data_IF_084243036980
#
_entry.id   IF_084243036980
#
_cell.length_a   1.000
_cell.length_b   1.000
_cell.length_c   1.000
_cell.angle_alpha   90.00
_cell.angle_beta   90.00
_cell.angle_gamma   90.00
#
_symmetry.space_group_name_H-M   'P 1'
#
loop_
_entity.id
_entity.type
_entity.pdbx_description
1 polymer ?
#
# COMPACT_ATOMS: atom_id res chain seq x y z
N UNK A 1 56.28 63.29 -1.67
CA UNK A 1 54.69 62.92 -1.02
C UNK A 1 53.77 62.10 -2.06
N UNK A 2 53.88 60.92 -1.94
CA UNK A 2 52.75 60.40 -3.30
C UNK A 2 51.83 59.71 -2.30
N UNK A 3 50.74 60.20 -2.60
CA UNK A 3 49.05 59.58 -1.72
C UNK A 3 48.79 58.47 -2.49
N UNK A 4 48.89 56.96 -2.27
CA UNK A 4 48.27 55.71 -2.72
C UNK A 4 46.82 55.29 -2.37
N UNK A 5 45.80 55.47 -3.25
CA UNK A 5 44.23 55.21 -2.78
C UNK A 5 44.14 53.77 -3.46
N UNK A 6 43.62 53.01 -2.22
CA UNK A 6 43.03 51.96 -1.79
C UNK A 6 41.87 52.01 -2.50
N UNK A 7 41.67 51.49 -3.94
CA UNK A 7 40.14 50.85 -3.83
C UNK A 7 39.93 49.51 -3.64
N UNK A 8 38.59 49.90 -2.94
CA UNK A 8 38.06 48.19 -2.38
C UNK A 8 37.03 48.31 -3.86
N UNK A 9 37.84 47.02 -4.05
CA UNK A 9 36.56 45.91 -5.13
C UNK A 9 35.71 45.08 -4.06
N UNK A 10 34.40 45.11 -4.13
CA UNK A 10 33.22 44.76 -3.22
C UNK A 10 32.79 43.40 -4.29
N UNK A 11 33.05 42.22 -4.44
CA UNK A 11 32.37 40.97 -4.56
C UNK A 11 31.19 40.81 -4.57
N UNK A 12 30.23 41.06 -5.60
CA UNK A 12 29.36 40.55 -4.97
C UNK A 12 28.67 39.19 -5.60
N UNK A 13 28.49 38.19 -4.48
CA UNK A 13 28.20 37.03 -4.00
C UNK A 13 26.62 36.46 -4.83
N UNK A 14 26.52 36.44 -6.17
CA UNK A 14 25.52 36.00 -6.10
C UNK A 14 24.98 34.59 -6.21
N UNK A 15 24.34 34.77 -4.75
CA UNK A 15 24.02 33.06 -4.56
C UNK A 15 22.87 32.77 -5.15
N UNK A 16 23.74 31.34 -6.05
CA UNK A 16 22.54 30.24 -6.99
C UNK A 16 21.99 29.62 -5.78
N UNK A 17 20.58 30.00 -5.75
CA UNK A 17 19.56 28.93 -5.18
C UNK A 17 19.39 28.08 -6.31
N UNK A 18 19.91 27.57 -6.16
CA UNK A 18 19.16 26.05 -6.73
C UNK A 18 17.87 25.80 -6.49
N UNK A 19 17.29 25.97 -7.71
CA UNK A 19 15.96 25.27 -7.80
C UNK A 19 16.11 23.73 -7.80
N UNK A 20 15.37 23.69 -5.91
CA UNK A 20 15.21 21.94 -5.74
C UNK A 20 13.91 21.55 -6.57
N UNK A 21 14.36 20.97 -8.11
CA UNK A 21 14.00 19.98 -8.74
C UNK A 21 13.11 19.11 -7.83
N UNK A 22 11.90 18.89 -7.94
CA UNK A 22 11.32 18.20 -6.48
C UNK A 22 11.80 16.41 -7.46
N UNK A 23 12.22 16.11 -5.99
CA UNK A 23 13.18 14.72 -6.08
C UNK A 23 11.79 13.80 -6.70
N UNK A 24 12.43 13.09 -7.29
CA UNK A 24 11.63 11.94 -7.74
C UNK A 24 11.68 10.23 -6.47
N UNK A 25 11.98 10.79 -6.08
CA UNK A 25 12.38 10.18 -5.12
C UNK A 25 11.04 9.88 -4.25
N UNK A 26 10.97 8.37 -3.67
CA UNK A 26 10.01 8.43 -2.98
C UNK A 26 10.34 8.70 -1.18
N UNK A 27 9.46 9.23 -0.74
CA UNK A 27 10.04 9.94 1.20
C UNK A 27 9.79 8.83 1.99
N UNK A 28 10.47 9.16 3.23
CA UNK A 28 10.46 7.99 4.19
C UNK A 28 9.18 8.27 4.94
N UNK A 29 8.10 7.04 5.07
CA UNK A 29 7.28 7.54 5.86
C UNK A 29 6.84 7.11 7.03
N UNK A 30 5.94 7.47 7.94
CA UNK A 30 6.19 7.40 9.18
C UNK A 30 4.65 6.13 9.27
N UNK A 31 4.17 6.24 9.01
CA UNK A 31 3.57 4.94 8.44
C UNK A 31 2.71 4.96 7.01
N UNK A 32 2.34 3.37 6.51
CA UNK A 32 2.08 3.25 5.62
C UNK A 32 1.06 2.19 5.36
N UNK A 33 -0.40 2.58 4.95
CA UNK A 33 -1.28 1.52 5.03
C UNK A 33 -1.31 0.83 3.67
N UNK A 34 -1.75 -0.54 3.51
CA UNK A 34 -2.09 -0.91 2.26
C UNK A 34 -3.49 -1.76 2.57
N UNK A 35 -4.47 -1.10 1.74
CA UNK A 35 -6.22 -2.14 1.64
C UNK A 35 -5.99 -2.38 0.60
N UNK A 36 -6.57 -3.35 0.63
CA UNK A 36 -6.91 -4.44 -0.63
C UNK A 36 -8.68 -4.59 -1.08
N UNK A 37 -8.79 -4.18 -2.03
CA UNK A 37 -10.40 -4.62 -2.11
C UNK A 37 -10.33 -5.99 -3.27
N UNK A 38 -11.67 -6.22 -3.82
CA UNK A 38 -11.65 -7.46 -3.98
C UNK A 38 -12.32 -7.14 -5.90
N UNK A 39 -11.78 -7.73 -6.94
CA UNK A 39 -12.41 -8.31 -7.93
C UNK A 39 -12.83 -7.06 -8.79
N UNK A 40 -12.76 -6.28 -8.71
CA UNK A 40 -13.44 -4.65 -9.76
C UNK A 40 -12.26 -4.52 -10.94
N UNK A 41 -12.83 -3.99 -11.78
CA UNK A 41 -11.98 -3.15 -12.57
C UNK A 41 -12.03 -1.60 -12.47
N UNK A 42 -11.15 -0.83 -12.78
CA UNK A 42 -11.25 0.73 -12.38
C UNK A 42 -11.98 1.25 -12.82
N UNK A 43 -12.93 1.41 -14.28
CA UNK A 43 -14.24 1.64 -14.38
C UNK A 43 -15.41 1.37 -13.93
N UNK A 44 -15.19 0.25 -13.25
CA UNK A 44 -16.75 -0.25 -12.21
C UNK A 44 -16.33 0.76 -11.21
N UNK A 45 -15.77 1.19 -10.90
CA UNK A 45 -15.48 1.79 -9.63
C UNK A 45 -15.71 3.64 -9.60
N UNK A 46 -13.94 3.75 -10.14
CA UNK A 46 -14.14 5.17 -10.39
C UNK A 46 -14.43 6.00 -11.44
N UNK A 47 -15.77 6.79 -10.82
CA UNK A 47 -16.69 7.23 -11.93
C UNK A 47 -18.35 6.82 -11.73
N UNK A 48 -18.34 5.80 -10.60
CA UNK A 48 -19.68 5.00 -10.81
C UNK A 48 -20.12 6.08 -8.78
N UNK A 49 -21.62 5.85 -9.57
CA UNK A 49 -22.51 6.55 -8.80
C UNK A 49 -22.28 5.71 -7.63
N UNK A 50 -21.83 5.16 -7.44
CA UNK A 50 -22.37 3.67 -5.69
C UNK A 50 -21.10 3.86 -4.82
N UNK A 51 -19.81 4.76 -6.02
CA UNK A 51 -18.22 5.04 -5.35
C UNK A 51 -18.16 6.52 -4.86
N UNK A 52 -18.81 7.12 -4.04
CA UNK A 52 -18.25 8.74 -4.31
C UNK A 52 -17.44 8.77 -3.20
N UNK A 53 -17.52 7.71 -2.01
CA UNK A 53 -15.81 7.92 -1.47
C UNK A 53 -14.49 7.64 -2.19
N UNK A 54 -14.82 6.96 -3.30
CA UNK A 54 -13.20 6.63 -3.84
C UNK A 54 -13.21 7.77 -5.12
N UNK A 55 -14.37 7.99 -5.77
CA UNK A 55 -14.80 9.31 -6.47
C UNK A 55 -13.82 10.26 -5.71
N UNK A 56 -13.93 10.84 -4.75
CA UNK A 56 -13.65 12.25 -3.94
C UNK A 56 -12.11 11.55 -3.35
N UNK A 57 -11.77 10.57 -3.09
CA UNK A 57 -10.05 10.37 -2.87
C UNK A 57 -9.29 10.92 -4.18
N UNK A 58 -9.95 10.23 -5.55
CA UNK A 58 -9.62 9.79 -6.63
C UNK A 58 -9.25 11.40 -7.32
N UNK A 59 -10.03 12.55 -6.72
CA UNK A 59 -10.17 13.88 -6.96
C UNK A 59 -9.21 14.73 -5.94
N UNK A 60 -9.29 14.05 -5.19
CA UNK A 60 -8.20 15.39 -3.72
C UNK A 60 -6.86 14.41 -3.83
N UNK A 61 -6.81 13.24 -3.87
CA UNK A 61 -5.70 12.58 -3.45
C UNK A 61 -4.80 12.45 -4.88
N UNK A 62 -4.02 11.18 -4.40
CA UNK A 62 -3.39 10.74 -5.86
C UNK A 62 -4.04 9.38 -6.36
N UNK A 63 -4.05 9.08 -8.05
CA UNK A 63 -4.51 8.26 -8.88
C UNK A 63 -2.96 7.46 -9.50
N UNK A 64 -3.27 6.37 -9.39
CA UNK A 64 -1.97 5.55 -10.61
C UNK A 64 -3.51 5.14 -11.77
N UNK A 65 -3.15 5.88 -12.27
CA UNK A 65 -4.18 5.59 -13.67
C UNK A 65 -3.86 4.30 -14.55
N UNK A 66 -2.81 4.02 -14.67
CA UNK A 66 -2.63 2.66 -15.44
C UNK A 66 -1.86 1.68 -14.51
N UNK A 67 -3.16 1.13 -13.74
CA UNK A 67 -2.16 0.02 -12.21
C UNK A 67 -3.16 -1.30 -12.67
N UNK A 68 -2.35 -2.50 -12.65
CA UNK A 68 -3.12 -3.91 -12.79
C UNK A 68 -3.03 -5.34 -11.80
N UNK A 69 -3.89 -5.97 -11.87
CA UNK A 69 -3.65 -6.71 -11.15
C UNK A 69 -2.61 -7.82 -11.59
N UNK A 70 -1.80 -8.93 -11.11
CA UNK A 70 -0.86 -9.48 -11.71
C UNK A 70 -1.11 -10.98 -12.30
N UNK A 71 -2.17 -11.52 -11.69
CA UNK A 71 -3.14 -12.69 -11.60
C UNK A 71 -4.02 -12.88 -11.84
N UNK A 72 -5.04 -13.88 -12.09
CA UNK A 72 -5.84 -14.39 -11.35
C UNK A 72 -5.55 -15.80 -11.02
N UNK A 73 -6.27 -16.37 -9.80
CA UNK A 73 -7.41 -15.74 -8.90
C UNK A 73 -6.42 -14.44 -8.10
N UNK A 74 -7.48 -14.42 -6.91
CA UNK A 74 -6.53 -13.48 -5.54
C UNK A 74 -5.18 -13.82 -5.12
N UNK A 75 -5.09 -14.68 -4.66
CA UNK A 75 -3.98 -15.17 -3.77
C UNK A 75 -2.75 -14.96 -4.49
N UNK A 76 -2.35 -14.87 -5.78
CA UNK A 76 -1.35 -15.20 -6.06
C UNK A 76 -0.79 -13.12 -6.44
N UNK A 77 -1.78 -12.35 -6.14
CA UNK A 77 -1.92 -11.20 -6.19
C UNK A 77 -1.74 -10.58 -4.77
N UNK A 78 -2.12 -11.03 -3.37
CA UNK A 78 -1.98 -11.08 -2.47
C UNK A 78 -0.82 -10.98 -2.12
N UNK A 79 0.04 -12.23 -2.61
CA UNK A 79 1.19 -12.50 -2.57
C UNK A 79 2.35 -11.79 -3.08
N UNK A 80 2.09 -11.43 -4.09
CA UNK A 80 2.72 -10.17 -5.05
C UNK A 80 3.08 -9.03 -4.28
N UNK A 81 1.97 -8.37 -3.70
CA UNK A 81 1.42 -7.24 -2.75
C UNK A 81 2.88 -7.20 -1.53
N UNK A 82 3.58 -8.57 -1.09
CA UNK A 82 4.19 -8.31 0.19
C UNK A 82 5.28 -9.25 0.11
N UNK A 83 5.80 -10.15 -1.30
CA UNK A 83 6.91 -10.75 -1.39
C UNK A 83 7.34 -10.85 -3.05
N UNK A 84 6.99 -9.71 -3.67
CA UNK A 84 7.10 -9.41 -4.73
C UNK A 84 7.40 -10.99 -5.98
N UNK A 85 6.06 -12.10 -5.64
CA UNK A 85 6.52 -13.33 -6.30
C UNK A 85 4.79 -14.13 -6.43
N UNK A 86 4.44 -14.39 -6.97
CA UNK A 86 3.40 -15.23 -6.93
C UNK A 86 3.76 -16.28 -6.54
N UNK A 87 4.40 -17.13 -6.25
CA UNK A 87 5.30 -18.15 -6.13
C UNK A 87 4.52 -19.08 -7.06
N UNK A 88 4.42 -18.95 -8.64
CA UNK A 88 3.64 -20.27 -9.12
C UNK A 88 2.23 -20.04 -8.62
N UNK A 89 1.80 -19.94 -7.76
CA UNK A 89 0.56 -20.20 -7.46
C UNK A 89 -1.09 -19.63 -8.64
N UNK A 90 -1.74 -20.53 -9.12
CA UNK A 90 -2.67 -20.58 -10.02
C UNK A 90 -3.61 -20.70 -9.27
N UNK A 91 -4.16 -21.02 -8.26
CA UNK A 91 -4.99 -21.29 -7.20
C UNK A 91 -5.00 -20.46 -6.19
N UNK A 92 -6.36 -20.60 -5.09
CA UNK A 92 -6.99 -19.86 -3.72
C UNK A 92 -6.42 -20.98 -3.02
N UNK A 93 -4.97 -21.46 -2.87
CA UNK A 93 -5.08 -22.70 -1.95
C UNK A 93 -5.12 -22.52 -0.43
N UNK A 94 -5.67 -23.11 0.44
CA UNK A 94 -5.52 -22.80 1.85
C UNK A 94 -4.15 -23.63 2.08
N UNK A 95 -3.72 -25.01 1.91
CA UNK A 95 -2.61 -25.00 3.10
C UNK A 95 -1.50 -25.37 1.51
N UNK A 96 -0.78 -23.66 1.61
CA UNK A 96 0.56 -24.08 0.55
C UNK A 96 1.39 -22.94 1.21
N UNK A 97 1.85 -23.47 2.56
CA UNK A 97 2.82 -22.51 3.12
C UNK A 97 4.42 -22.17 1.79
N UNK A 98 4.87 -20.98 2.62
CA UNK A 98 5.51 -20.29 2.24
C UNK A 98 6.65 -20.15 2.76
N UNK A 99 8.14 -20.68 2.80
CA UNK A 99 9.53 -20.54 2.68
C UNK A 99 10.24 -19.30 2.68
N UNK A 100 9.83 -18.50 2.00
CA UNK A 100 10.61 -17.51 1.35
C UNK A 100 10.50 -16.47 2.09
N UNK A 101 11.28 -15.21 1.96
CA UNK A 101 11.38 -13.40 2.86
C UNK A 101 9.82 -12.54 2.34
N UNK A 102 9.22 -12.10 2.73
CA UNK A 102 8.09 -10.95 3.05
C UNK A 102 8.53 -10.14 3.26
N UNK A 103 7.83 -8.95 2.63
CA UNK A 103 7.49 -7.89 3.18
C UNK A 103 7.82 -7.65 4.89
N UNK A 104 6.97 -8.44 5.51
CA UNK A 104 7.53 -8.61 6.82
C UNK A 104 8.28 -8.80 7.70
N UNK A 105 9.12 -9.71 7.55
CA UNK A 105 10.53 -9.82 7.30
C UNK A 105 11.60 -8.77 7.59
N UNK A 106 11.36 -8.27 6.27
CA UNK A 106 12.37 -7.02 6.14
C UNK A 106 11.94 -5.92 6.50
N UNK A 107 10.80 -5.77 7.09
CA UNK A 107 10.50 -4.44 8.18
C UNK A 107 11.31 -4.79 9.50
N UNK A 108 10.70 -5.91 9.91
CA UNK A 108 11.39 -6.40 10.81
C UNK A 108 12.75 -6.37 11.52
N UNK A 109 13.50 -6.67 10.35
CA UNK A 109 14.96 -6.42 10.59
C UNK A 109 15.29 -5.35 10.10
N UNK A 110 14.58 -4.26 9.67
CA UNK A 110 15.01 -2.81 9.76
C UNK A 110 14.32 -1.95 11.06
N UNK A 111 13.94 -3.06 12.14
CA UNK A 111 13.66 -2.32 12.99
C UNK A 111 12.24 -1.69 13.08
N UNK A 112 11.45 -1.57 11.71
CA UNK A 112 10.03 -1.16 12.15
C UNK A 112 8.94 -2.31 11.98
N UNK A 113 8.18 -1.52 12.42
CA UNK A 113 6.75 -2.68 12.86
C UNK A 113 5.64 -3.04 12.06
N UNK A 114 5.16 -4.10 11.98
CA UNK A 114 4.14 -4.11 11.30
C UNK A 114 3.14 -4.84 12.00
N UNK A 115 1.37 -4.87 11.39
CA UNK A 115 0.49 -5.86 11.55
C UNK A 115 -0.48 -5.79 10.28
N UNK A 116 -1.11 -7.00 10.30
CA UNK A 116 -2.00 -7.34 9.24
C UNK A 116 -3.43 -7.70 10.12
N UNK A 117 -4.25 -6.19 9.73
CA UNK A 117 -5.47 -6.18 10.14
C UNK A 117 -6.57 -6.67 9.23
N UNK A 118 -7.40 -7.67 9.72
CA UNK A 118 -8.21 -8.57 8.62
C UNK A 118 -9.76 -8.19 9.97
N UNK A 119 -10.54 -8.19 8.91
CA UNK A 119 -12.39 -8.07 8.77
C UNK A 119 -12.77 -9.54 8.83
N UNK A 120 -13.30 -9.83 10.27
CA UNK A 120 -14.44 -10.56 10.53
C UNK A 120 -13.17 -12.30 11.13
N UNK A 121 -12.06 -11.59 11.64
CA UNK A 121 -10.87 -12.46 11.74
C UNK A 121 -11.33 -12.53 13.23
N UNK A 122 -11.46 -14.11 13.64
CA UNK A 122 -11.81 -14.64 14.57
C UNK A 122 -11.24 -14.23 15.95
N UNK A 123 -9.98 -14.83 16.00
CA UNK A 123 -8.84 -13.92 16.93
C UNK A 123 -7.83 -13.80 16.56
N UNK A 124 -6.89 -13.19 17.11
CA UNK A 124 -5.56 -12.77 16.55
C UNK A 124 -4.73 -14.42 16.33
N UNK A 125 -3.64 -14.12 15.55
CA UNK A 125 -3.18 -15.34 14.90
C UNK A 125 -4.32 -16.41 13.77
N UNK A 126 -5.54 -16.25 13.96
CA UNK A 126 -6.21 -17.31 13.44
C UNK A 126 -5.45 -17.77 12.07
N UNK A 127 -4.93 -18.96 11.78
CA UNK A 127 -4.25 -19.64 10.74
C UNK A 127 -5.54 -20.18 9.47
N UNK A 128 -6.71 -20.47 10.23
CA UNK A 128 -7.39 -21.50 9.36
C UNK A 128 -8.38 -20.95 7.99
N UNK A 129 -8.80 -21.57 6.97
CA UNK A 129 -9.01 -20.99 5.71
C UNK A 129 -10.36 -20.06 5.48
N UNK A 130 -11.41 -20.55 6.20
CA UNK A 130 -12.49 -19.03 6.65
C UNK A 130 -12.44 -19.56 8.00
N UNK A 131 -13.45 -18.06 8.00
CA UNK A 131 -14.49 -18.10 9.51
C UNK A 131 -15.93 -16.88 9.33
N UNK A 132 -16.86 -17.38 9.00
CA UNK A 132 -18.11 -16.17 8.24
C UNK A 132 -17.66 -15.57 7.21
N UNK A 133 -17.58 -14.84 7.25
CA UNK A 133 -16.99 -13.99 5.96
C UNK A 133 -15.21 -13.33 5.37
N UNK A 134 -14.75 -13.78 7.04
CA UNK A 134 -13.22 -13.97 6.34
C UNK A 134 -12.65 -14.70 5.57
N UNK A 135 -11.78 -14.85 4.74
CA UNK A 135 -11.13 -15.82 4.27
C UNK A 135 -9.69 -15.28 4.24
N UNK A 136 -9.02 -16.83 4.18
CA UNK A 136 -7.31 -16.35 4.42
C UNK A 136 -6.52 -16.32 2.86
N UNK A 137 -7.29 -16.73 1.94
CA UNK A 137 -6.78 -16.06 0.53
C UNK A 137 -6.68 -14.99 0.26
N UNK A 138 -6.92 -13.57 1.23
CA UNK A 138 -6.76 -12.39 1.01
C UNK A 138 -5.71 -11.91 2.34
N UNK A 139 -5.36 -13.02 3.63
CA UNK A 139 -4.43 -12.87 4.06
C UNK A 139 -3.13 -13.50 3.83
N UNK A 140 -2.34 -12.66 3.29
CA UNK A 140 -0.95 -13.41 2.42
C UNK A 140 0.00 -13.82 3.58
N UNK A 141 -0.11 -13.32 4.87
CA UNK A 141 0.76 -12.97 6.20
C UNK A 141 0.69 -14.61 7.03
N UNK A 142 -0.52 -15.15 6.64
CA UNK A 142 -1.34 -16.59 7.38
C UNK A 142 -0.34 -17.75 6.34
N UNK A 143 0.52 -17.45 4.80
CA UNK A 143 1.08 -18.25 3.92
C UNK A 143 2.49 -18.32 4.56
N UNK A 144 3.25 -17.24 5.29
CA UNK A 144 4.76 -17.79 5.16
C UNK A 144 4.98 -18.41 6.43
N UNK A 145 5.81 -19.03 6.63
CA UNK A 145 6.47 -19.86 7.61
C UNK A 145 7.24 -19.23 8.53
N UNK A 146 8.03 -17.94 8.01
CA UNK A 146 8.67 -17.39 9.35
C UNK A 146 7.56 -16.43 10.19
N UNK A 147 6.49 -16.64 9.87
CA UNK A 147 5.46 -16.08 10.99
C UNK A 147 4.70 -17.21 11.11
N UNK A 148 3.92 -18.28 10.67
CA UNK A 148 2.96 -19.26 10.74
C UNK A 148 3.67 -20.10 12.21
N UNK A 149 4.80 -20.39 11.97
CA UNK A 149 5.86 -21.04 12.73
C UNK A 149 6.47 -20.23 14.19
N UNK A 150 6.32 -18.61 14.19
CA UNK A 150 6.52 -17.66 14.98
C UNK A 150 5.24 -17.23 16.44
N UNK A 151 4.78 -17.68 17.10
CA UNK A 151 3.84 -17.26 18.23
C UNK A 151 3.81 -15.64 18.30
N UNK A 152 4.68 -15.31 18.56
CA UNK A 152 4.80 -13.64 18.91
C UNK A 152 4.89 -12.86 16.83
N UNK A 153 5.23 -14.13 15.83
CA UNK A 153 4.43 -12.84 14.75
C UNK A 153 3.21 -13.03 14.55
N UNK A 154 2.57 -14.30 14.64
CA UNK A 154 1.36 -14.46 14.40
C UNK A 154 0.60 -13.65 15.13
N UNK A 155 1.00 -13.25 16.59
CA UNK A 155 -0.05 -12.43 16.77
C UNK A 155 -0.25 -11.17 16.29
N UNK A 156 0.76 -10.45 15.53
CA UNK A 156 1.05 -9.51 14.37
C UNK A 156 -0.59 -9.73 13.72
N UNK A 157 -1.41 -10.80 13.54
CA UNK A 157 -2.51 -10.73 12.55
C UNK A 157 -3.84 -10.56 13.44
N UNK A 158 -3.97 -9.74 13.39
CA UNK A 158 -5.11 -8.93 14.35
C UNK A 158 -6.43 -8.88 13.60
N UNK A 159 -7.73 -8.57 14.28
CA UNK A 159 -8.90 -8.33 13.92
C UNK A 159 -8.91 -6.77 13.57
N UNK A 160 -9.63 -6.73 12.83
CA UNK A 160 -9.94 -4.89 11.83
C UNK A 160 -10.22 -4.25 12.78
N UNK A 161 -11.04 -4.34 14.36
CA UNK A 161 -11.49 -3.59 15.25
C UNK A 161 -10.08 -2.99 16.25
N UNK A 162 -9.54 -3.39 15.66
CA UNK A 162 -7.83 -3.27 16.80
C UNK A 162 -7.31 -1.78 16.28
N UNK A 163 -7.71 -1.66 14.42
CA UNK A 163 -7.00 -0.68 13.60
C UNK A 163 -7.08 0.89 14.24
N UNK A 164 -8.66 0.68 14.49
CA UNK A 164 -8.73 1.87 15.22
C UNK A 164 -8.66 2.49 16.57
N UNK A 165 -8.37 1.81 17.54
CA UNK A 165 -7.76 1.60 18.70
C UNK A 165 -6.12 2.37 18.31
N UNK A 166 -5.61 1.24 17.82
CA UNK A 166 -3.65 1.28 17.62
C UNK A 166 -3.74 2.99 16.80
N UNK A 167 -4.78 3.25 16.14
CA UNK A 167 -4.64 4.92 15.58
C UNK A 167 -4.83 6.14 16.46
N UNK A 168 -5.81 5.45 17.47
CA UNK A 168 -6.11 6.67 18.55
C UNK A 168 -5.14 6.68 19.29
N UNK A 169 -4.50 5.67 19.92
CA UNK A 169 -3.64 5.50 20.78
C UNK A 169 -1.63 6.04 20.51
N UNK A 170 -2.29 5.95 19.07
CA UNK A 170 -0.59 6.29 18.34
C UNK A 170 -0.25 5.30 18.55
N UNK A 171 -0.29 4.32 18.20
CA UNK A 171 0.28 2.38 18.22
C UNK A 171 -0.10 2.23 17.05
N UNK A 172 -0.27 2.84 16.22
CA UNK A 172 -0.15 2.59 14.63
C UNK A 172 1.30 1.82 14.53
N UNK A 173 1.26 0.65 13.65
CA UNK A 173 2.99 0.12 13.32
C UNK A 173 3.25 0.94 11.92
N UNK A 174 4.40 1.16 11.35
CA UNK A 174 5.07 1.62 10.43
C UNK A 174 4.24 1.31 9.24
N UNK A 175 3.40 -0.21 9.06
CA UNK A 175 2.91 -0.86 8.23
C UNK A 175 2.07 -1.57 8.57
N UNK A 176 0.90 -0.74 7.92
CA UNK A 176 -0.63 -1.79 8.07
C UNK A 176 -0.97 -2.14 6.85
N UNK A 177 -1.16 -3.53 6.81
CA UNK A 177 -1.85 -4.22 6.02
C UNK A 177 -3.79 -4.76 6.37
N UNK A 178 -4.43 -4.11 5.54
CA UNK A 178 -5.76 -4.12 6.16
C UNK A 178 -7.03 -5.23 4.74
N UNK A 179 -7.41 -5.68 5.20
CA UNK A 179 -8.06 -6.35 4.46
C UNK A 179 -9.90 -6.54 4.84
N UNK A 180 -10.41 -5.91 3.94
CA UNK A 180 -12.18 -5.88 4.83
C UNK A 180 -12.48 -7.41 4.28
N UNK A 181 -13.57 -7.95 5.10
CA UNK A 181 -14.18 -9.05 4.37
C UNK A 181 -14.84 -9.46 3.41
N UNK A 182 -15.52 -10.55 2.79
CA UNK A 182 -15.80 -10.99 1.34
C UNK A 182 -17.42 -9.91 1.45
N UNK A 183 -17.54 -9.02 2.26
CA UNK A 183 -19.05 -8.24 1.42
C UNK A 183 -18.33 -6.90 1.36
N UNK A 184 -17.60 -6.46 2.51
CA UNK A 184 -16.95 -4.91 2.60
C UNK A 184 -15.62 -5.12 1.43
N UNK A 185 -14.85 -5.82 1.14
CA UNK A 185 -14.01 -6.06 0.14
C UNK A 185 -14.71 -5.35 -1.40
N UNK A 186 -15.99 -5.96 -1.22
CA UNK A 186 -17.22 -6.22 -3.12
C UNK A 186 -16.28 -7.28 -3.16
N UNK A 187 -16.21 -7.85 -2.71
CA UNK A 187 -16.48 -9.54 -3.16
C UNK A 187 -17.77 -10.37 -3.87
N UNK A 188 -18.43 -9.95 -2.73
CA UNK A 188 -20.09 -10.83 -2.65
C UNK A 188 -21.01 -9.74 -2.40
N UNK A 189 -20.64 -8.52 -2.37
CA UNK A 189 -21.46 -7.38 -2.07
C UNK A 189 -21.42 -6.29 -3.15
N UNK A 190 -22.36 -4.97 -3.53
CA UNK A 190 -22.27 -3.90 -4.50
C UNK A 190 -21.14 -3.15 -3.40
N UNK A 191 -20.08 -2.51 -5.20
CA UNK A 191 -19.49 -1.37 -5.04
C UNK A 191 -19.45 -0.49 -3.74
N UNK A 192 -21.18 0.14 -3.02
CA UNK A 192 -21.55 0.48 -2.27
C UNK A 192 -20.92 0.30 -1.16
N UNK A 193 -21.19 -1.42 -0.94
CA UNK A 193 -20.46 -1.76 0.41
C UNK A 193 -19.37 -1.19 0.72
N UNK A 194 -18.45 -1.58 -0.01
CA UNK A 194 -17.04 -1.39 0.04
C UNK A 194 -16.49 0.51 0.53
N UNK A 195 -17.32 1.13 -0.67
CA UNK A 195 -17.64 2.70 -0.56
C UNK A 195 -18.12 3.22 0.56
N UNK A 196 -18.77 2.48 1.70
CA UNK A 196 -19.12 2.92 3.07
C UNK A 196 -17.95 2.35 3.97
N UNK A 197 -17.62 1.53 3.68
CA UNK A 197 -16.45 0.57 4.55
C UNK A 197 -15.19 1.65 4.37
N UNK A 198 -15.29 1.74 3.09
CA UNK A 198 -13.46 2.52 3.56
C UNK A 198 -13.63 4.20 3.87
N UNK A 199 -14.91 5.04 3.92
CA UNK A 199 -15.37 6.13 4.11
C UNK A 199 -15.12 6.03 6.12
N UNK A 200 -15.43 4.64 6.49
CA UNK A 200 -15.48 4.35 7.95
C UNK A 200 -14.23 4.07 8.30
N UNK A 201 -13.10 3.34 7.18
CA UNK A 201 -12.21 2.98 8.00
C UNK A 201 -11.03 3.24 8.16
N UNK A 202 -10.78 3.98 6.69
CA UNK A 202 -9.68 5.10 6.13
C UNK A 202 -10.28 6.16 6.50
N UNK A 203 -11.07 7.05 6.72
CA UNK A 203 -11.48 8.16 6.81
C UNK A 203 -10.67 9.01 8.00
N UNK A 204 -10.97 8.07 9.10
CA UNK A 204 -9.97 8.31 10.29
C UNK A 204 -8.35 8.45 10.32
N UNK A 205 -8.07 7.49 9.21
CA UNK A 205 -6.15 7.63 9.15
C UNK A 205 -5.67 8.59 8.45
N UNK A 206 -6.81 9.21 7.50
CA UNK A 206 -5.94 10.40 6.77
C UNK A 206 -5.46 11.87 6.71
N UNK A 207 -5.63 12.04 8.18
CA UNK A 207 -4.55 12.86 9.16
C UNK A 207 -3.71 12.47 9.57
N UNK A 208 -3.08 11.36 9.84
CA UNK A 208 -1.66 11.12 10.41
C UNK A 208 -0.73 11.75 9.66
N UNK A 209 0.38 12.04 10.77
CA UNK A 209 1.07 12.95 9.92
C UNK A 209 2.37 11.96 8.78
N UNK A 210 2.74 12.72 8.01
CA UNK A 210 3.66 11.75 6.94
C UNK A 210 3.32 10.29 6.86
N UNK A 211 1.75 10.33 5.97
CA UNK A 211 1.51 8.71 6.27
C UNK A 211 1.09 8.96 4.49
N UNK A 212 1.41 7.34 3.88
CA UNK A 212 0.81 6.87 2.75
C UNK A 212 -0.35 5.85 3.10
N UNK A 213 -1.40 6.17 2.25
CA UNK A 213 -2.75 4.81 2.05
C UNK A 213 -2.60 4.66 1.14
N UNK A 214 -1.89 3.32 0.37
CA UNK A 214 -2.80 2.39 -0.51
C UNK A 214 -3.54 2.26 -0.81
N UNK A 215 -5.31 2.61 -1.34
CA UNK A 215 -6.11 1.88 -1.81
C UNK A 215 -6.18 1.59 -3.13
N UNK A 216 -6.15 -0.28 -3.28
CA UNK A 216 -6.25 -0.85 -4.28
C UNK A 216 -6.84 -2.06 -4.20
N UNK A 217 -7.04 -2.45 -5.32
CA UNK A 217 -8.10 -4.41 -5.72
C UNK A 217 -6.70 -5.43 -5.94
N UNK A 218 -7.27 -6.12 -5.42
CA UNK A 218 -6.04 -7.43 -5.58
C UNK A 218 -6.10 -7.62 -7.34
N UNK A 219 -7.52 -7.67 -8.12
CA UNK A 219 -7.45 -8.11 -9.12
C UNK A 219 -8.82 -7.19 -10.00
N UNK A 220 -8.59 -7.53 -11.75
CA UNK A 220 -10.43 -6.69 -11.98
C UNK A 220 -10.71 -7.94 -12.43
N UNK A 221 -11.85 -8.07 -13.37
CA UNK A 221 -12.58 -9.03 -14.03
C UNK A 221 -11.97 -9.51 -15.10
N UNK A 222 -10.86 -8.89 -15.81
CA UNK A 222 -10.35 -9.21 -17.36
C UNK A 222 -9.21 -9.52 -17.48
N UNK A 223 -8.23 -10.00 -18.03
CA UNK A 223 -7.19 -10.54 -18.17
C UNK A 223 -5.98 -9.81 -18.81
N UNK A 224 -6.41 -8.61 -18.99
CA UNK A 224 -5.45 -7.36 -19.21
C UNK A 224 -4.53 -7.52 -18.24
N UNK A 225 -2.96 -7.51 -19.10
CA UNK A 225 -1.76 -7.76 -18.16
C UNK A 225 -1.87 -8.26 -17.13
N UNK A 226 -1.91 -9.33 -17.04
CA UNK A 226 -2.40 -10.45 -16.37
C UNK A 226 -3.30 -10.20 -15.31
N UNK A 227 -3.86 -9.38 -14.52
CA UNK A 227 -4.89 -9.16 -13.65
C UNK A 227 -6.00 -8.25 -13.57
N UNK A 228 -6.23 -7.92 -14.95
CA UNK A 228 -6.97 -6.35 -14.95
C UNK A 228 -6.49 -5.06 -14.60
N UNK A 229 -7.53 -4.02 -15.09
CA UNK A 229 -7.24 -2.80 -14.68
C UNK A 229 -8.08 -2.66 -13.64
N UNK A 230 -6.71 -2.29 -12.62
CA UNK A 230 -7.84 -2.54 -11.18
C UNK A 230 -7.85 -0.77 -10.71
N UNK A 231 -8.70 -0.28 -9.92
CA UNK A 231 -8.32 0.71 -9.24
C UNK A 231 -7.55 1.65 -8.18
N UNK A 232 -6.56 1.93 -8.14
CA UNK A 232 -5.75 2.60 -6.73
C UNK A 232 -5.36 3.98 -6.74
N UNK A 233 -5.59 3.96 -5.62
CA UNK A 233 -5.41 5.40 -5.01
C UNK A 233 -4.56 5.51 -4.17
N UNK A 234 -4.06 6.87 -3.53
CA UNK A 234 -2.72 7.16 -2.94
C UNK A 234 -3.26 8.17 -2.21
N UNK A 235 -3.61 7.84 -0.65
CA UNK A 235 -4.37 9.13 0.03
C UNK A 235 -3.99 9.59 1.03
N UNK A 236 -3.59 10.36 2.13
CA UNK A 236 -3.18 10.72 3.05
C UNK A 236 -2.06 11.91 3.32
N UNK A 237 -1.84 12.44 4.39
CA UNK A 237 -0.51 13.58 4.42
C UNK A 237 0.56 13.65 3.39
N UNK A 238 1.05 12.16 3.16
CA UNK A 238 2.46 12.71 2.37
C UNK A 238 2.50 12.30 0.93
N UNK A 239 0.69 12.85 0.36
CA UNK A 239 0.53 12.89 -0.52
C UNK A 239 0.17 14.52 -1.67
N UNK A 240 0.44 14.22 -2.76
CA UNK A 240 0.19 15.59 -3.50
C UNK A 240 -0.80 15.79 -3.77
N UNK A 241 -1.83 16.63 -3.26
CA UNK A 241 -2.88 17.13 -3.62
C UNK A 241 -3.20 16.94 -5.22
N UNK A 242 -4.61 16.24 -5.92
CA UNK A 242 -4.86 16.37 -7.18
C UNK A 242 -3.51 15.69 -8.26
N UNK A 243 -2.70 14.59 -8.02
CA UNK A 243 -1.51 14.24 -8.65
C UNK A 243 -1.82 12.82 -9.60
N UNK A 244 -1.12 12.25 -10.07
CA UNK A 244 -1.62 11.44 -10.94
C UNK A 244 -0.16 10.19 -11.23
N UNK A 245 0.40 9.08 -11.08
CA UNK A 245 0.99 8.65 -11.77
C UNK A 245 0.49 7.71 -12.64
N UNK A 246 1.22 8.21 -14.16
CA UNK A 246 0.82 7.82 -15.53
C UNK A 246 1.05 6.28 -16.34
N UNK A 247 2.73 5.90 -15.65
CA UNK A 247 3.00 4.90 -15.87
C UNK A 247 2.47 3.65 -15.76
N UNK A 248 2.59 2.69 -16.52
CA UNK A 248 1.87 1.09 -16.22
C UNK A 248 3.08 0.39 -15.28
N UNK A 249 1.97 0.12 -14.23
CA UNK A 249 2.42 -0.48 -12.87
C UNK A 249 1.28 -1.32 -12.41
N UNK A 250 1.74 -2.43 -11.02
CA UNK A 250 0.64 -3.38 -10.80
C UNK A 250 1.54 -3.46 -8.84
N UNK A 251 1.46 -4.78 -8.95
CA UNK A 251 1.68 -4.84 -7.38
C UNK A 251 3.05 -5.01 -6.99
N UNK A 252 3.92 -5.55 -7.42
CA UNK A 252 5.17 -5.12 -7.45
C UNK A 252 5.90 -3.54 -7.31
N UNK A 253 5.29 -2.69 -8.30
CA UNK A 253 5.52 -0.95 -8.28
C UNK A 253 5.29 -0.56 -6.75
N UNK A 254 4.24 -1.20 -6.44
CA UNK A 254 3.46 -0.74 -5.11
C UNK A 254 4.64 -1.15 -3.83
N UNK A 255 4.93 -2.49 -3.90
CA UNK A 255 6.03 -3.03 -3.36
C UNK A 255 7.16 -2.39 -2.95
N UNK A 256 7.67 -1.66 -4.18
CA UNK A 256 8.48 -1.00 -4.67
C UNK A 256 8.95 -0.25 -4.38
N UNK A 257 7.22 0.64 -3.93
CA UNK A 257 7.53 1.73 -2.82
C UNK A 257 7.60 1.90 -1.65
N UNK A 258 7.24 1.02 -0.97
CA UNK A 258 7.57 0.73 0.44
C UNK A 258 8.81 0.45 1.02
N UNK A 259 9.42 -0.50 -0.23
CA UNK A 259 11.04 -0.80 -0.36
C UNK A 259 12.06 0.80 -0.22
N UNK A 260 11.43 1.06 -1.13
CA UNK A 260 12.29 2.38 -1.59
C UNK A 260 12.24 3.45 -0.59
N UNK A 261 11.13 3.95 -0.24
CA UNK A 261 10.40 4.27 1.38
C UNK A 261 11.13 4.46 2.38
N UNK A 262 11.64 3.07 2.92
CA UNK A 262 12.09 2.77 3.77
C UNK A 262 13.84 2.31 3.82
N UNK A 263 13.88 2.36 2.18
CA UNK A 263 15.55 1.94 2.12
C UNK A 263 15.74 -0.12 2.32
N UNK A 264 14.55 -0.99 2.67
CA UNK A 264 14.46 -2.27 2.42
C UNK A 264 15.01 -2.89 1.20
N UNK A 265 15.51 -4.47 1.77
CA UNK A 265 16.36 -5.29 0.62
C UNK A 265 14.83 -5.50 -0.31
N UNK A 266 14.91 -5.15 -1.75
CA UNK A 266 14.30 -5.73 -2.50
C UNK A 266 13.59 -7.31 -2.78
N UNK A 267 12.25 -7.21 -2.82
CA UNK A 267 11.93 -8.72 -2.98
C UNK A 267 11.48 -9.22 -4.44
N UNK A 268 11.77 -10.15 -4.54
CA UNK A 268 11.02 -10.68 -6.10
C UNK A 268 11.55 -9.90 -7.31
N UNK A 269 10.36 -9.15 -7.80
CA UNK A 269 10.22 -9.09 -9.39
C UNK A 269 10.50 -7.38 -8.85
N UNK A 270 9.89 -7.24 -7.83
CA UNK A 270 9.69 -5.40 -7.33
C UNK A 270 11.16 -5.11 -7.87
N UNK A 271 12.32 -5.61 -7.51
CA UNK A 271 13.71 -5.60 -7.81
C UNK A 271 13.44 -5.04 -9.48
N UNK A 272 12.97 -5.14 -10.18
CA UNK A 272 12.77 -5.02 -11.70
C UNK A 272 12.00 -3.97 -11.53
N UNK A 273 11.18 -3.59 -11.08
CA UNK A 273 9.75 -2.89 -11.37
C UNK A 273 10.46 -1.34 -11.02
N UNK A 274 9.32 -0.34 -10.61
CA UNK A 274 9.78 1.24 -10.75
C UNK A 274 8.63 1.57 -9.12
N UNK A 275 9.14 2.68 -8.61
CA UNK A 275 8.44 2.53 -7.21
C UNK A 275 7.16 3.69 -8.13
N UNK A 276 6.12 3.81 -7.29
CA UNK A 276 5.21 5.28 -7.68
C UNK A 276 6.24 6.45 -7.59
N UNK A 277 5.93 7.34 -8.30
CA UNK A 277 6.93 8.62 -8.07
C UNK A 277 6.33 9.66 -8.57
N UNK A 278 6.64 11.01 -8.26
CA UNK A 278 5.84 12.49 -8.55
C UNK A 278 4.66 12.68 -8.18
N UNK A 279 3.80 11.65 -6.86
CA UNK A 279 3.17 11.92 -6.07
C UNK A 279 3.23 12.09 -4.96
N UNK A 280 3.97 12.35 -4.56
CA UNK A 280 4.74 12.66 -3.19
C UNK A 280 5.03 14.42 -2.85
N UNK A 281 4.65 14.76 -1.58
CA UNK A 281 4.68 16.02 -1.28
C UNK A 281 5.76 16.17 -0.91
#
# INVERSE_FOLDING_TARGET
MRLAALALVAAALLGCRAATGATNAVPDFDHVVVVVFENKESGSVLGAHDAPTFNLYGRVYARATQYYGVAHPSLPNYLALIAGSTFGHTTNCVDCPIGAQSLSDTIGASGRTWKAYAEGLPSRGFLGGASGRYTKKHNPFAYFTSITLSPARRERIVPLEELAADAKSGALPDFSFVVPDLCSSMHDCPVRAGDLWLRRVVGPLLKLPRTAIFITFDEGATWVRGGGHIPTLVVGTAVRPNSAFRRITNHYGLLRTIEDAWQLPRLGLSARTRPLTGIWR
#
